data_IF_495511826985
#
_entry.id   IF_495511826985
#
_cell.length_a   1.000
_cell.length_b   1.000
_cell.length_c   1.000
_cell.angle_alpha   90.00
_cell.angle_beta   90.00
_cell.angle_gamma   90.00
#
_symmetry.space_group_name_H-M   'P 1'
#
loop_
_entity.id
_entity.type
_entity.pdbx_description
1 polymer ?
#
# COMPACT_ATOMS: atom_id res chain seq x y z
N UNK A 1 10.75 -3.30 6.52
CA UNK A 1 11.29 -2.19 7.33
C UNK A 1 12.02 -1.18 6.52
N UNK A 2 11.91 0.44 6.99
CA UNK A 2 12.53 1.18 5.72
C UNK A 2 14.33 1.18 6.02
N UNK A 3 14.84 0.75 7.16
CA UNK A 3 15.90 0.50 7.03
C UNK A 3 16.66 -1.12 6.24
N UNK A 4 15.92 -2.11 6.41
CA UNK A 4 16.13 -2.97 5.58
C UNK A 4 16.09 -2.88 4.14
N UNK A 5 14.97 -2.38 3.93
CA UNK A 5 14.67 -1.70 2.35
C UNK A 5 15.76 -0.75 1.96
N UNK A 6 15.78 -0.25 2.53
CA UNK A 6 17.00 1.34 2.10
C UNK A 6 18.23 0.45 2.23
N UNK A 7 18.77 -0.21 2.56
CA UNK A 7 20.09 -1.03 3.21
C UNK A 7 20.20 -1.45 1.32
N UNK A 8 18.97 -2.44 1.37
CA UNK A 8 19.74 -3.62 0.21
C UNK A 8 19.27 -2.59 -1.18
N UNK A 9 18.48 -1.55 -0.87
CA UNK A 9 18.42 -0.74 -2.58
C UNK A 9 19.84 0.13 -2.62
N UNK A 10 20.53 0.57 -1.35
CA UNK A 10 21.42 1.00 -1.48
C UNK A 10 22.98 -0.07 -1.54
N UNK A 11 22.81 -1.02 -1.38
CA UNK A 11 23.84 -2.21 -1.77
C UNK A 11 24.49 -2.44 -3.47
N UNK A 12 23.22 -1.76 -4.01
CA UNK A 12 23.11 -2.19 -5.32
C UNK A 12 23.33 -0.44 -6.08
N UNK A 13 23.75 0.36 -4.82
CA UNK A 13 24.13 1.77 -5.68
C UNK A 13 25.78 1.91 -5.17
N UNK A 14 26.36 1.67 -6.91
CA UNK A 14 27.61 2.13 -7.11
C UNK A 14 28.30 3.42 -6.55
N UNK A 15 29.24 2.95 -6.35
CA UNK A 15 30.59 4.24 -5.96
C UNK A 15 30.52 5.36 -7.52
N UNK A 16 30.56 4.50 -8.25
CA UNK A 16 30.35 5.17 -9.70
C UNK A 16 29.00 5.81 -9.91
N UNK A 17 27.96 5.66 -9.69
CA UNK A 17 26.58 6.01 -9.17
C UNK A 17 26.57 7.07 -8.36
N UNK A 18 27.65 7.56 -7.21
CA UNK A 18 27.85 8.35 -6.25
C UNK A 18 28.19 9.36 -7.58
N UNK A 19 29.35 9.36 -7.52
CA UNK A 19 30.41 10.51 -8.01
C UNK A 19 30.01 10.92 -9.22
N UNK A 20 28.82 10.31 -10.12
CA UNK A 20 28.06 10.35 -11.59
C UNK A 20 28.23 11.97 -12.13
N UNK A 21 28.09 12.78 -10.54
CA UNK A 21 28.05 14.09 -10.56
C UNK A 21 28.30 15.08 -9.17
N UNK A 22 28.96 16.27 -9.60
CA UNK A 22 29.52 17.04 -8.77
C UNK A 22 28.50 18.07 -8.03
N UNK A 23 27.62 17.93 -8.85
CA UNK A 23 26.36 18.63 -8.63
C UNK A 23 26.30 18.81 -6.60
N UNK A 24 25.91 19.68 -6.43
CA UNK A 24 25.82 19.40 -4.79
C UNK A 24 24.26 18.89 -4.41
N UNK A 25 23.73 18.87 -5.30
CA UNK A 25 22.18 18.63 -5.38
C UNK A 25 21.91 16.58 -5.28
N UNK A 26 22.93 16.35 -6.35
CA UNK A 26 22.75 15.21 -6.82
C UNK A 26 22.78 13.89 -5.38
N UNK A 27 23.72 13.88 -4.75
CA UNK A 27 23.66 12.91 -3.33
C UNK A 27 22.56 12.82 -2.35
N UNK A 28 21.85 13.84 -2.26
CA UNK A 28 20.49 14.07 -2.19
C UNK A 28 19.51 13.64 -2.46
N UNK A 29 19.14 14.45 -4.03
CA UNK A 29 18.57 13.33 -4.89
C UNK A 29 18.86 12.01 -5.25
N UNK A 30 19.77 11.25 -5.17
CA UNK A 30 19.53 10.03 -5.30
C UNK A 30 18.97 9.06 -3.93
N UNK A 31 19.80 9.80 -2.41
CA UNK A 31 19.41 8.80 -1.33
C UNK A 31 17.86 9.59 -1.37
N UNK A 32 17.29 10.73 -1.75
CA UNK A 32 15.56 10.70 -1.25
C UNK A 32 14.89 9.59 -2.38
N UNK A 33 14.93 9.48 -3.68
CA UNK A 33 14.71 8.15 -4.51
C UNK A 33 14.74 7.03 -3.79
N UNK A 34 15.76 6.76 -3.54
CA UNK A 34 16.31 5.68 -2.99
C UNK A 34 14.90 5.29 -1.75
N UNK A 35 15.06 6.70 -1.03
CA UNK A 35 14.53 6.54 -0.03
C UNK A 35 12.46 6.64 -0.02
N UNK A 36 12.64 7.02 -1.51
CA UNK A 36 10.75 7.27 -2.31
C UNK A 36 10.64 5.60 -2.49
N UNK A 37 11.58 5.41 -3.05
CA UNK A 37 11.68 3.55 -3.47
C UNK A 37 11.30 2.73 -2.39
N UNK A 38 11.78 2.85 -1.12
CA UNK A 38 11.71 2.10 0.00
C UNK A 38 10.28 2.38 0.14
N UNK A 39 9.65 3.94 0.50
CA UNK A 39 8.59 3.54 1.20
C UNK A 39 7.36 3.34 0.29
N UNK A 40 7.63 3.30 -0.74
CA UNK A 40 6.48 2.91 -2.15
C UNK A 40 6.37 1.36 -2.03
N UNK A 41 7.72 0.45 -1.57
CA UNK A 41 7.48 -0.92 -1.28
C UNK A 41 6.65 -1.23 -0.11
N UNK A 42 7.37 -0.80 1.00
CA UNK A 42 7.10 -1.16 2.69
C UNK A 42 5.37 -1.16 2.65
N UNK A 43 5.04 0.05 2.20
CA UNK A 43 3.69 0.31 2.51
C UNK A 43 2.83 -0.78 2.08
N UNK A 44 2.98 -1.59 0.90
CA UNK A 44 2.26 -2.92 0.90
C UNK A 44 1.82 -3.68 2.00
N UNK A 45 2.71 -3.76 2.86
CA UNK A 45 2.81 -4.82 4.29
C UNK A 45 1.45 -4.18 4.99
N UNK A 46 0.87 -2.93 4.42
CA UNK A 46 -0.47 -2.60 5.37
C UNK A 46 -1.58 -2.83 4.82
N UNK A 47 -1.59 -3.46 3.80
CA UNK A 47 -2.80 -4.20 2.87
C UNK A 47 -3.32 -2.56 2.02
N UNK A 48 -4.84 -2.75 1.95
CA UNK A 48 -5.38 -1.41 1.51
C UNK A 48 -5.38 -0.39 2.42
N UNK A 49 -4.70 -0.50 3.63
CA UNK A 49 -4.66 1.05 4.48
C UNK A 49 -2.88 1.66 3.69
N UNK A 50 -2.06 0.90 2.86
CA UNK A 50 -0.86 1.15 2.28
C UNK A 50 -1.50 1.28 1.08
N UNK A 51 -2.02 1.00 0.34
CA UNK A 51 -2.30 0.56 -1.17
C UNK A 51 -3.93 0.47 -1.33
N UNK A 52 -4.44 0.84 -2.27
CA UNK A 52 -6.23 0.04 -2.40
C UNK A 52 -5.86 -1.28 -3.27
N UNK A 53 -4.37 -0.91 -4.24
CA UNK A 53 -4.17 -2.18 -5.17
C UNK A 53 -2.73 -2.29 -4.73
N UNK A 54 -2.22 -4.16 -4.73
CA UNK A 54 -0.94 -4.25 -4.35
C UNK A 54 0.14 -4.05 -5.10
N UNK A 55 0.59 -3.29 -5.83
CA UNK A 55 1.45 -2.71 -6.61
C UNK A 55 3.06 -3.22 -6.26
N UNK A 56 3.61 -3.57 -7.52
CA UNK A 56 4.47 -4.25 -7.19
C UNK A 56 6.22 -3.35 -7.93
N UNK A 57 6.27 -2.86 -6.89
CA UNK A 57 7.60 -1.65 -7.49
C UNK A 57 8.92 -2.93 -7.30
N UNK A 58 9.70 -2.91 -8.71
CA UNK A 58 11.02 -3.41 -8.38
C UNK A 58 12.35 -2.58 -8.64
N UNK A 59 13.75 -2.84 -8.86
CA UNK A 59 14.62 -2.21 -8.99
C UNK A 59 14.85 -1.61 -10.31
N UNK A 60 14.06 -1.75 -11.49
CA UNK A 60 14.17 -1.35 -12.86
C UNK A 60 13.39 0.25 -12.67
N UNK A 61 12.55 0.17 -11.74
CA UNK A 61 11.71 1.33 -11.90
C UNK A 61 12.60 2.50 -10.74
N UNK A 62 13.25 1.95 -9.74
CA UNK A 62 14.42 2.58 -9.19
C UNK A 62 15.61 3.41 -10.18
N UNK A 63 16.00 2.36 -10.78
CA UNK A 63 17.03 2.46 -11.87
C UNK A 63 16.55 3.86 -12.95
N UNK A 64 15.58 3.54 -13.81
CA UNK A 64 14.82 4.13 -14.28
C UNK A 64 14.74 5.56 -13.40
N UNK A 65 14.19 5.85 -12.30
CA UNK A 65 14.52 7.06 -11.51
C UNK A 65 15.39 7.66 -11.69
N UNK A 66 16.64 6.72 -11.31
CA UNK A 66 17.81 6.99 -11.06
C UNK A 66 18.20 8.02 -12.24
N UNK A 67 18.14 7.30 -13.48
CA UNK A 67 18.86 7.30 -14.47
C UNK A 67 17.54 8.84 -14.75
N UNK A 68 16.76 9.38 -15.23
CA UNK A 68 16.01 10.52 -15.20
C UNK A 68 16.39 12.08 -14.36
N UNK A 69 16.77 11.78 -12.79
CA UNK A 69 17.13 12.50 -12.25
C UNK A 69 18.88 12.90 -12.70
N UNK A 70 19.77 12.28 -13.32
CA UNK A 70 20.57 12.01 -14.18
C UNK A 70 20.80 13.00 -15.11
N UNK A 71 19.82 12.41 -15.95
CA UNK A 71 19.63 13.50 -16.80
C UNK A 71 19.26 14.43 -16.81
N UNK A 72 18.48 15.20 -15.74
CA UNK A 72 17.37 16.19 -15.37
C UNK A 72 18.24 17.26 -14.97
N UNK A 73 19.64 16.50 -14.40
CA UNK A 73 20.25 17.68 -13.55
C UNK A 73 21.83 17.77 -14.71
N UNK A 74 22.07 17.13 -15.98
CA UNK A 74 22.71 17.18 -16.88
C UNK A 74 22.30 18.46 -17.77
N UNK A 75 21.09 18.39 -17.88
CA UNK A 75 20.37 19.37 -18.84
C UNK A 75 19.56 20.33 -17.97
N UNK A 76 19.82 20.83 -16.84
CA UNK A 76 19.53 21.69 -15.98
C UNK A 76 20.29 22.83 -16.05
N UNK A 77 19.71 24.24 -16.39
CA UNK A 77 20.23 25.96 -16.59
C UNK A 77 20.82 25.42 -15.14
N UNK A 78 21.86 26.33 -14.63
CA UNK A 78 22.36 26.38 -13.49
C UNK A 78 22.12 27.51 -12.69
N UNK A 79 21.13 28.89 -13.66
CA UNK A 79 20.65 29.73 -13.31
C UNK A 79 19.10 29.48 -12.55
N UNK A 80 18.87 28.15 -13.17
CA UNK A 80 17.23 28.11 -12.84
C UNK A 80 16.81 26.78 -11.80
N UNK A 81 18.01 26.37 -11.55
CA UNK A 81 18.29 25.57 -10.41
C UNK A 81 17.06 24.24 -11.20
N UNK A 82 16.63 23.21 -9.61
CA UNK A 82 16.06 21.87 -10.29
C UNK A 82 14.60 22.20 -10.16
N UNK A 83 14.35 21.66 -11.37
CA UNK A 83 13.26 21.70 -11.77
C UNK A 83 12.10 20.76 -10.85
N UNK A 84 11.23 20.97 -9.60
CA UNK A 84 10.64 20.05 -9.08
C UNK A 84 9.23 19.86 -9.45
N UNK A 85 8.86 20.56 -10.40
CA UNK A 85 7.75 20.14 -11.35
C UNK A 85 7.82 19.20 -12.34
N UNK A 86 8.90 18.99 -12.99
CA UNK A 86 9.30 17.98 -13.55
C UNK A 86 9.53 17.09 -12.80
N UNK A 87 10.75 17.08 -11.71
CA UNK A 87 11.11 15.80 -11.05
C UNK A 87 9.84 15.25 -10.23
N UNK A 88 8.23 15.89 -10.00
CA UNK A 88 7.46 15.12 -9.49
C UNK A 88 6.54 14.78 -10.38
N UNK A 89 6.50 15.30 -11.40
CA UNK A 89 5.95 14.66 -12.45
C UNK A 89 6.05 13.64 -13.20
N UNK A 90 7.67 13.29 -13.59
CA UNK A 90 8.25 12.09 -14.16
C UNK A 90 8.16 11.19 -13.02
N UNK A 91 8.74 11.46 -11.63
CA UNK A 91 8.28 10.37 -10.71
C UNK A 91 7.40 9.83 -10.44
N UNK A 92 6.48 10.50 -10.19
CA UNK A 92 4.89 10.54 -10.14
C UNK A 92 3.36 10.27 -11.05
N UNK A 93 3.76 10.72 -12.17
CA UNK A 93 3.31 10.34 -13.12
C UNK A 93 3.37 9.04 -14.48
N UNK A 94 5.33 9.64 -14.77
CA UNK A 94 5.45 8.26 -15.42
C UNK A 94 6.41 7.18 -14.65
N UNK A 95 7.19 7.33 -13.75
CA UNK A 95 8.22 6.19 -13.30
C UNK A 95 7.28 5.20 -12.22
N UNK A 96 6.80 5.43 -11.01
CA UNK A 96 6.01 5.10 -10.17
C UNK A 96 4.47 5.58 -10.68
N UNK A 97 4.10 6.28 -10.93
CA UNK A 97 3.33 6.28 -11.34
C UNK A 97 2.10 5.75 -12.68
N UNK A 98 3.42 5.06 -13.58
CA UNK A 98 2.93 4.27 -14.71
C UNK A 98 2.19 3.01 -14.13
N UNK A 99 2.50 2.57 -12.77
CA UNK A 99 1.85 1.36 -12.57
C UNK A 99 0.46 1.46 -12.09
N UNK A 100 0.76 2.54 -11.32
CA UNK A 100 -0.59 3.03 -10.06
C UNK A 100 -1.85 3.71 -11.22
N UNK A 101 -3.04 2.49 -10.77
CA UNK A 101 -3.75 2.72 -11.96
C UNK A 101 -5.14 3.06 -10.93
N UNK A 102 -4.88 2.98 -9.86
CA UNK A 102 -6.15 3.79 -9.41
C UNK A 102 -6.18 5.40 -8.94
N UNK A 103 -6.82 6.57 -8.63
CA UNK A 103 -6.97 7.63 -9.18
C UNK A 103 -6.59 7.97 -7.24
N UNK A 104 -6.88 7.16 -6.15
CA UNK A 104 -6.48 7.83 -4.46
C UNK A 104 -4.90 7.80 -4.16
N UNK A 105 -4.50 6.27 -5.02
CA UNK A 105 -3.24 5.45 -4.79
C UNK A 105 -2.48 6.72 -5.65
N UNK A 106 -2.89 7.01 -6.58
CA UNK A 106 -1.93 7.99 -7.37
C UNK A 106 -1.66 9.01 -6.75
N UNK A 107 -2.73 9.75 -6.44
CA UNK A 107 -3.02 11.40 -5.87
C UNK A 107 -1.79 10.87 -4.36
N UNK A 108 -1.76 10.06 -3.52
CA UNK A 108 -1.17 9.67 -1.92
C UNK A 108 0.50 9.31 -3.22
N UNK A 109 0.85 9.12 -3.83
CA UNK A 109 1.80 8.85 -4.48
C UNK A 109 2.62 10.53 -5.00
N UNK A 110 1.60 11.42 -5.80
CA UNK A 110 1.91 12.51 -5.84
C UNK A 110 1.80 13.16 -4.61
N UNK A 111 1.14 13.45 -3.17
CA UNK A 111 1.24 13.77 -2.20
C UNK A 111 2.95 13.64 -1.79
N UNK A 112 3.13 12.41 -1.56
CA UNK A 112 4.41 11.71 -1.07
C UNK A 112 5.47 13.03 -2.31
N UNK A 113 5.57 12.80 -3.57
CA UNK A 113 6.63 13.49 -4.24
C UNK A 113 6.54 15.01 -3.75
N UNK A 114 5.02 15.65 -3.50
CA UNK A 114 5.18 16.95 -3.64
C UNK A 114 5.89 17.53 -2.19
N UNK A 115 5.79 16.99 -0.90
CA UNK A 115 6.21 17.06 0.53
C UNK A 115 7.33 17.01 0.51
N UNK A 116 8.42 16.06 -0.34
CA UNK A 116 10.18 15.80 -0.37
C UNK A 116 10.72 16.12 -1.61
N UNK A 117 9.88 16.34 -2.84
CA UNK A 117 11.18 16.94 -3.97
C UNK A 117 10.37 18.04 -3.93
N UNK A 118 10.90 19.24 -3.34
CA UNK A 118 10.66 21.13 -2.94
C UNK A 118 12.54 21.43 -2.60
N UNK A 119 12.55 22.50 -2.84
CA UNK A 119 13.67 23.00 -2.49
C UNK A 119 13.72 22.77 -0.85
N UNK A 120 13.23 22.94 -0.16
CA UNK A 120 13.94 21.93 1.47
C UNK A 120 14.55 20.88 1.32
N UNK A 121 14.16 20.03 0.40
CA UNK A 121 14.98 18.73 0.27
C UNK A 121 16.38 19.06 0.05
N UNK A 122 16.91 19.98 -0.03
CA UNK A 122 18.35 20.41 -0.30
C UNK A 122 18.96 20.81 1.01
N UNK A 123 17.67 21.49 1.66
CA UNK A 123 18.19 22.26 3.23
C UNK A 123 18.81 21.06 4.07
N UNK A 124 20.08 21.30 4.73
CA UNK A 124 20.93 20.34 5.74
C UNK A 124 19.86 20.12 6.72
N UNK A 125 18.45 20.45 7.06
CA UNK A 125 17.89 19.94 8.23
C UNK A 125 16.70 19.35 7.69
N UNK A 126 16.06 19.25 6.38
CA UNK A 126 15.77 18.48 5.51
C UNK A 126 15.56 16.57 6.33
N UNK A 127 14.32 16.24 7.01
CA UNK A 127 13.87 15.14 7.22
C UNK A 127 12.47 14.93 6.66
N UNK A 128 12.58 13.29 6.16
CA UNK A 128 11.51 12.98 5.66
C UNK A 128 10.39 12.23 6.93
N UNK A 129 10.98 11.74 7.86
CA UNK A 129 9.74 12.27 8.81
C UNK A 129 10.97 12.10 10.49
N UNK A 130 10.46 12.19 11.61
CA UNK A 130 11.45 12.06 12.73
C UNK A 130 11.92 11.09 12.86
N UNK A 131 13.62 11.21 12.66
CA UNK A 131 14.47 10.17 12.43
C UNK A 131 14.85 9.39 11.58
N UNK A 132 14.37 10.04 9.92
CA UNK A 132 14.66 9.36 9.19
C UNK A 132 15.31 10.71 8.15
N UNK A 133 16.31 10.99 8.33
CA UNK A 133 17.16 12.43 7.53
C UNK A 133 18.12 12.03 6.92
N UNK A 134 18.31 12.86 5.94
CA UNK A 134 19.56 12.46 4.64
C UNK A 134 20.44 12.94 4.89
N UNK A 135 21.98 11.62 4.89
CA UNK A 135 22.93 12.09 5.28
C UNK A 135 23.78 13.37 4.96
N UNK A 136 24.54 14.12 6.12
CA UNK A 136 25.33 14.90 5.14
C UNK A 136 27.03 14.26 4.89
N UNK A 137 26.91 12.97 4.34
CA UNK A 137 28.41 12.22 4.50
C UNK A 137 28.78 12.96 3.16
N UNK A 138 30.06 12.34 3.14
CA UNK A 138 31.00 12.74 1.73
C UNK A 138 31.01 11.48 0.71
N UNK A 139 30.73 11.72 -0.49
CA UNK A 139 30.59 10.97 -1.51
C UNK A 139 30.80 9.06 -1.27
N UNK A 140 31.54 8.42 -0.41
CA UNK A 140 31.79 7.00 -0.37
C UNK A 140 30.36 6.51 0.25
N UNK A 141 30.34 5.36 -0.59
CA UNK A 141 29.23 4.38 -0.41
C UNK A 141 29.09 3.90 1.06
N UNK A 142 30.53 3.60 1.76
CA UNK A 142 29.99 2.81 3.24
C UNK A 142 29.43 3.70 4.24
N UNK A 143 29.48 4.97 4.13
CA UNK A 143 29.57 6.25 4.79
C UNK A 143 27.42 6.17 4.94
N UNK A 144 27.11 6.04 3.64
CA UNK A 144 25.80 6.13 3.42
C UNK A 144 25.13 4.90 4.11
N UNK A 145 25.84 3.19 3.95
CA UNK A 145 25.56 2.62 4.91
C UNK A 145 26.00 2.39 5.79
N UNK A 146 26.56 2.94 6.81
CA UNK A 146 26.57 3.37 8.18
C UNK A 146 25.36 4.28 8.89
N UNK A 147 25.21 4.96 7.74
CA UNK A 147 24.29 6.04 8.52
C UNK A 147 22.78 5.51 8.36
N UNK A 148 22.35 4.35 7.38
CA UNK A 148 21.38 3.66 7.27
C UNK A 148 20.87 2.59 8.10
N UNK A 149 22.22 2.08 8.58
CA UNK A 149 22.72 1.31 9.81
C UNK A 149 22.13 1.61 10.97
N UNK A 150 22.39 3.22 11.35
CA UNK A 150 21.68 3.94 12.55
C UNK A 150 20.35 4.19 12.26
N UNK A 151 19.51 3.91 11.37
CA UNK A 151 18.41 4.42 11.50
C UNK A 151 17.31 3.09 12.31
N UNK A 152 16.44 3.79 12.92
CA UNK A 152 15.17 3.06 13.72
C UNK A 152 14.91 1.85 13.08
N UNK A 153 15.08 0.46 13.97
CA UNK A 153 15.00 -0.46 13.80
C UNK A 153 13.43 -1.27 13.48
N UNK A 154 12.56 -0.49 14.35
CA UNK A 154 11.45 -0.45 13.89
C UNK A 154 10.37 1.02 13.57
N UNK A 155 10.18 0.59 12.52
CA UNK A 155 9.28 2.17 11.79
C UNK A 155 7.96 1.89 12.21
N UNK A 156 7.28 3.37 13.01
CA UNK A 156 6.21 3.53 12.89
C UNK A 156 5.46 3.93 11.65
N UNK A 157 4.18 3.50 11.85
CA UNK A 157 3.36 4.09 10.47
C UNK A 157 3.44 5.31 9.65
N UNK A 158 3.85 6.38 11.12
CA UNK A 158 3.65 7.62 11.02
C UNK A 158 4.88 7.79 9.70
N UNK A 159 5.88 7.42 9.83
CA UNK A 159 7.18 7.24 8.50
C UNK A 159 6.70 6.83 6.78
N UNK A 160 5.69 6.25 7.28
CA UNK A 160 5.14 5.81 5.93
C UNK A 160 3.72 6.91 5.85
N UNK A 161 3.52 8.07 6.41
CA UNK A 161 2.63 8.68 6.35
C UNK A 161 1.18 8.24 6.86
N UNK A 162 1.17 7.18 7.74
CA UNK A 162 -0.32 6.41 7.98
C UNK A 162 -0.38 6.94 9.68
N UNK A 163 -1.34 6.66 9.75
CA UNK A 163 -2.14 6.77 11.47
C UNK A 163 -1.16 5.62 12.20
N UNK A 164 -1.29 5.56 13.36
CA UNK A 164 -0.50 4.68 14.13
C UNK A 164 -1.42 3.21 14.28
N UNK A 165 -2.73 3.59 14.16
CA UNK A 165 -3.64 2.74 14.16
C UNK A 165 -3.50 1.20 13.53
N UNK A 166 -2.73 1.82 11.66
CA UNK A 166 -2.16 0.89 10.80
C UNK A 166 -1.72 -0.46 11.27
N UNK A 167 -0.48 -0.30 12.54
CA UNK A 167 0.14 -1.37 13.16
C UNK A 167 -0.59 -2.34 13.87
N UNK A 168 -1.67 -1.49 14.55
CA UNK A 168 -2.62 -2.44 15.40
C UNK A 168 -3.35 -3.72 14.20
N UNK A 169 -3.79 -2.69 12.86
CA UNK A 169 -4.52 -3.36 11.84
C UNK A 169 -3.39 -4.81 11.34
N UNK A 170 -2.44 -4.27 11.32
CA UNK A 170 -1.24 -5.02 10.53
C UNK A 170 -1.01 -6.18 11.47
N UNK A 171 -0.62 -5.64 12.91
CA UNK A 171 -0.58 -7.34 13.49
C UNK A 171 -1.47 -7.90 13.95
N UNK A 172 -2.44 -7.11 13.60
CA UNK A 172 -3.69 -8.51 13.74
C UNK A 172 -4.03 -9.39 12.80
N UNK A 173 -3.59 -9.09 11.83
CA UNK A 173 -3.45 -9.63 10.56
C UNK A 173 -2.27 -10.36 10.09
N UNK A 174 -1.10 -10.12 10.32
CA UNK A 174 0.15 -10.87 10.90
C UNK A 174 -0.33 -12.03 11.40
N UNK A 175 -0.76 -12.12 12.81
CA UNK A 175 -1.04 -12.64 14.08
C UNK A 175 -2.06 -14.05 13.22
N UNK A 176 -3.20 -13.23 12.80
CA UNK A 176 -4.47 -14.11 11.71
C UNK A 176 -3.90 -15.23 10.98
N UNK A 177 -3.04 -14.83 10.58
CA UNK A 177 -2.56 -15.94 9.17
C UNK A 177 -1.39 -16.63 9.77
N UNK A 178 -0.58 -15.93 11.15
CA UNK A 178 0.28 -16.98 11.71
C UNK A 178 -1.30 -18.45 12.21
N UNK A 179 -1.61 -17.75 12.80
CA UNK A 179 -3.03 -18.88 13.41
C UNK A 179 -3.52 -19.73 12.52
N UNK A 180 -3.64 -19.25 11.17
CA UNK A 180 -4.49 -20.25 10.36
C UNK A 180 -3.33 -21.12 9.69
N UNK A 181 -2.01 -20.27 9.46
CA UNK A 181 -1.10 -21.48 8.84
C UNK A 181 -1.06 -22.83 10.39
N UNK A 182 -0.99 -22.18 11.35
CA UNK A 182 -1.02 -23.51 12.33
C UNK A 182 -2.35 -24.14 12.50
N UNK A 183 -3.58 -23.57 12.13
CA UNK A 183 -5.00 -24.65 12.06
C UNK A 183 -4.14 -25.54 10.86
N UNK A 184 -3.94 -24.82 9.65
CA UNK A 184 -3.85 -25.51 8.52
C UNK A 184 -2.80 -27.08 8.62
N UNK A 185 -1.73 -26.79 9.58
CA UNK A 185 -0.76 -27.66 9.95
C UNK A 185 -1.38 -29.19 10.86
N UNK A 186 -2.67 -28.87 11.46
CA UNK A 186 -3.30 -29.43 12.34
C UNK A 186 -3.34 -30.92 11.67
N UNK A 187 -3.36 -31.68 12.01
CA UNK A 187 -3.69 -33.01 11.31
C UNK A 187 -4.91 -33.41 11.42
N UNK A 188 -5.58 -33.22 10.22
CA UNK A 188 -7.45 -33.50 10.49
C UNK A 188 -8.00 -34.67 11.16
N UNK A 189 -7.38 -35.64 11.35
CA UNK A 189 -7.55 -37.16 11.88
C UNK A 189 -6.92 -37.43 13.31
N UNK A 190 -6.62 -36.27 14.00
CA UNK A 190 -6.09 -36.37 15.30
C UNK A 190 -7.09 -36.18 16.55
N UNK A 191 -8.29 -36.18 16.54
CA UNK A 191 -9.15 -36.08 16.98
C UNK A 191 -10.07 -37.79 17.34
N UNK A 192 -9.81 -38.93 18.06
CA UNK A 192 -9.97 -39.67 18.62
C UNK A 192 -11.81 -39.38 19.25
N UNK A 193 -12.55 -40.24 18.65
CA UNK A 193 -13.84 -39.94 19.48
C UNK A 193 -13.79 -40.99 20.74
N UNK A 194 -14.21 -39.73 21.58
CA UNK A 194 -14.84 -40.54 23.03
C UNK A 194 -15.30 -38.91 23.35
N UNK A 195 -16.62 -38.80 23.45
CA UNK A 195 -17.39 -38.05 23.86
C UNK A 195 -17.87 -36.68 23.37
N UNK A 196 -17.63 -35.97 22.61
CA UNK A 196 -17.97 -34.59 22.18
C UNK A 196 -18.79 -34.70 20.64
N UNK A 197 -19.84 -33.68 20.74
CA UNK A 197 -20.74 -33.88 19.32
C UNK A 197 -19.88 -33.77 18.02
N UNK A 198 -20.37 -34.22 17.42
CA UNK A 198 -19.03 -34.76 15.87
C UNK A 198 -19.36 -33.29 15.45
N UNK A 199 -18.40 -32.99 14.68
CA UNK A 199 -18.51 -31.33 13.69
C UNK A 199 -19.79 -31.35 12.83
N UNK A 200 -20.04 -32.80 12.11
CA UNK A 200 -20.92 -32.44 11.42
C UNK A 200 -22.32 -32.29 12.37
N UNK A 201 -22.29 -32.47 13.18
CA UNK A 201 -23.33 -32.32 14.38
C UNK A 201 -23.76 -30.77 14.69
N UNK A 202 -22.49 -29.81 15.40
CA UNK A 202 -22.19 -28.83 15.66
C UNK A 202 -22.62 -27.73 13.97
N UNK A 203 -22.12 -28.57 13.21
CA UNK A 203 -22.45 -27.49 11.66
C UNK A 203 -23.97 -27.86 11.30
N UNK A 204 -24.74 -28.66 11.44
CA UNK A 204 -26.05 -29.06 11.05
C UNK A 204 -26.83 -27.92 12.10
N UNK A 205 -26.76 -27.99 13.98
CA UNK A 205 -27.08 -27.47 14.70
C UNK A 205 -27.24 -26.01 14.60
N UNK A 206 -25.93 -24.81 13.88
CA UNK A 206 -25.53 -23.82 13.87
C UNK A 206 -26.68 -23.36 12.44
N UNK A 207 -26.50 -24.35 11.66
CA UNK A 207 -27.11 -24.19 10.40
C UNK A 207 -28.62 -23.94 10.61
N UNK A 208 -28.94 -24.88 11.19
CA UNK A 208 -30.40 -24.96 11.94
C UNK A 208 -30.98 -23.72 12.63
N UNK A 209 -29.90 -23.03 13.46
CA UNK A 209 -30.44 -21.95 14.28
C UNK A 209 -30.23 -20.42 13.14
N UNK A 210 -29.43 -20.71 12.24
CA UNK A 210 -29.36 -19.41 10.97
C UNK A 210 -30.75 -19.46 10.61
N UNK A 211 -31.06 -20.90 9.70
CA UNK A 211 -32.39 -21.06 9.69
C UNK A 211 -33.13 -20.23 9.73
N UNK A 212 -33.44 -20.73 11.48
CA UNK A 212 -34.36 -20.56 11.85
C UNK A 212 -34.43 -18.60 12.31
N UNK A 213 -33.46 -17.48 12.03
CA UNK A 213 -33.05 -16.43 12.31
C UNK A 213 -33.35 -15.74 11.05
N UNK A 214 -33.57 -16.35 10.10
CA UNK A 214 -34.07 -15.57 8.56
C UNK A 214 -35.27 -15.40 8.58
N UNK A 215 -35.70 -14.18 7.75
CA UNK A 215 -36.60 -13.62 7.71
C UNK A 215 -37.47 -14.29 6.67
N UNK A 216 -39.11 -14.80 6.62
CA UNK A 216 -39.92 -15.41 6.19
C UNK A 216 -39.29 -15.25 4.71
N UNK A 217 -39.69 -16.65 3.87
CA UNK A 217 -39.58 -16.61 2.21
C UNK A 217 -39.97 -15.24 1.36
N UNK A 218 -39.17 -15.21 0.85
CA UNK A 218 -39.75 -13.84 -0.42
C UNK A 218 -41.13 -14.33 -1.58
N UNK A 219 -42.12 -13.76 -1.25
CA UNK A 219 -43.40 -13.94 -1.77
C UNK A 219 -43.32 -13.11 -3.04
N UNK A 220 -43.02 -13.77 -4.08
CA UNK A 220 -42.57 -12.68 -5.25
C UNK A 220 -43.97 -11.60 -5.80
N UNK A 221 -45.24 -12.37 -5.44
CA UNK A 221 -46.55 -11.73 -5.67
C UNK A 221 -46.46 -10.27 -4.52
N UNK A 222 -46.78 -10.68 -3.22
CA UNK A 222 -46.82 -9.55 -2.17
C UNK A 222 -45.87 -8.70 -2.36
N UNK A 223 -44.72 -8.95 -2.71
CA UNK A 223 -43.51 -7.80 -2.96
C UNK A 223 -44.16 -7.01 -4.15
N UNK A 224 -44.32 -7.68 -5.49
CA UNK A 224 -44.98 -6.90 -6.36
C UNK A 224 -46.04 -5.86 -6.09
N UNK A 225 -47.34 -6.07 -5.41
CA UNK A 225 -48.04 -5.39 -4.98
C UNK A 225 -48.01 -4.36 -4.35
N UNK A 226 -46.87 -4.77 -3.63
CA UNK A 226 -46.37 -3.33 -2.48
C UNK A 226 -45.74 -2.64 -2.74
N UNK A 227 -44.19 -2.80 -4.14
CA UNK A 227 -44.52 -2.07 -4.89
C UNK A 227 -44.88 -1.27 -5.77
N UNK A 228 -46.23 -1.42 -6.38
CA UNK A 228 -47.28 -0.78 -7.10
C UNK A 228 -48.11 0.22 -6.14
N UNK A 229 -48.30 0.28 -4.94
CA UNK A 229 -48.80 0.57 -3.78
C UNK A 229 -47.78 1.83 -3.62
N UNK A 230 -46.34 1.62 -3.71
CA UNK A 230 -45.54 2.81 -2.85
C UNK A 230 -45.54 3.48 -3.89
N UNK A 231 -45.94 3.08 -5.70
CA UNK A 231 -45.77 4.39 -6.55
C UNK A 231 -44.62 2.97 -7.90
N UNK A 232 -45.01 2.97 -8.16
CA UNK A 232 -44.26 1.95 -9.28
C UNK A 232 -43.33 2.43 -10.08
N UNK A 233 -43.69 3.92 -10.40
CA UNK A 233 -42.70 4.59 -11.16
C UNK A 233 -41.55 5.46 -10.17
N UNK A 234 -41.57 5.62 -8.93
CA UNK A 234 -40.87 6.47 -8.09
C UNK A 234 -39.32 5.65 -8.64
N UNK A 235 -38.10 6.48 -8.51
CA UNK A 235 -36.91 5.71 -9.30
C UNK A 235 -36.82 5.02 -7.83
N UNK A 236 -36.59 5.35 -6.67
CA UNK A 236 -35.73 4.63 -6.41
C UNK A 236 -37.10 3.36 -6.04
N UNK A 237 -38.17 2.35 -6.07
CA UNK A 237 -38.45 1.53 -6.44
C UNK A 237 -38.30 1.17 -7.38
N UNK A 238 -38.28 1.65 -8.56
CA UNK A 238 -37.68 0.78 -10.20
C UNK A 238 -35.86 0.29 -9.90
N UNK A 239 -35.76 1.00 -8.65
CA UNK A 239 -34.27 0.45 -8.72
C UNK A 239 -34.38 -0.40 -7.38
N UNK A 240 -34.97 -0.95 -6.51
CA UNK A 240 -35.49 -1.78 -5.93
C UNK A 240 -35.97 -3.11 -6.69
N UNK A 241 -36.73 -2.93 -7.75
CA UNK A 241 -37.47 -3.99 -8.26
C UNK A 241 -36.61 -4.36 -8.94
N UNK A 242 -35.68 -3.85 -9.62
CA UNK A 242 -34.35 -4.28 -10.35
C UNK A 242 -33.35 -5.15 -9.45
N UNK A 243 -33.01 -4.80 -8.29
CA UNK A 243 -32.19 -5.52 -7.71
C UNK A 243 -32.65 -6.66 -7.02
N UNK A 244 -33.80 -6.57 -6.87
CA UNK A 244 -34.82 -7.61 -6.41
C UNK A 244 -34.87 -8.64 -7.62
N UNK A 245 -35.62 -8.41 -9.06
CA UNK A 245 -35.15 -9.60 -10.36
C UNK A 245 -33.90 -9.90 -10.17
N UNK A 246 -33.09 -9.14 -9.71
CA UNK A 246 -31.62 -9.67 -10.21
C UNK A 246 -31.09 -10.51 -8.95
N UNK A 247 -31.27 -10.79 -7.79
CA UNK A 247 -31.05 -11.52 -6.36
C UNK A 247 -31.80 -12.74 -7.18
N UNK A 248 -33.19 -12.83 -7.90
CA UNK A 248 -33.88 -13.69 -8.16
C UNK A 248 -33.76 -14.47 -8.77
N UNK A 249 -32.69 -13.96 -10.14
CA UNK A 249 -31.98 -15.09 -11.18
C UNK A 249 -30.91 -15.39 -10.42
N UNK A 250 -30.36 -15.03 -9.83
CA UNK A 250 -28.79 -15.49 -9.40
C UNK A 250 -29.43 -17.09 -8.44
N UNK A 251 -30.56 -16.68 -7.68
CA UNK A 251 -31.12 -17.76 -6.88
C UNK A 251 -31.74 -19.22 -7.64
N UNK A 252 -31.95 -19.08 -9.21
CA UNK A 252 -32.38 -19.94 -9.96
C UNK A 252 -31.58 -20.44 -10.97
N UNK A 253 -30.19 -19.91 -10.92
CA UNK A 253 -28.86 -20.39 -11.48
C UNK A 253 -27.88 -21.53 -10.82
#
# INVERSE_FOLDING_TARGET
GIRASLKRTYQDVTQDMLDYSNAPQWPRLLYSTAFLHTVVQERRKYGALGWNIPYEFNQADFQASVQFIQNHLDDMDPKKGVSWVTICYMLGEIQYGGRVTEDYDKRLLLTFLYVWFNERLLSPDFRFYNGYGIPACKKAQVDYLDFITTLPANDSPEAFGLHPNADITYQINTAKSILDTILSMQPKEGGGQSGGQSRESVVSCLATDMMNKVPPDYIQHEVRDSLQKMGAILPMNIFLRQELDRMLKNKNS
#
